data_IF_161605120315
#
_entry.id   IF_161605120315
#
_cell.length_a   1.000
_cell.length_b   1.000
_cell.length_c   1.000
_cell.angle_alpha   90.00
_cell.angle_beta   90.00
_cell.angle_gamma   90.00
#
_symmetry.space_group_name_H-M   'P 1'
#
loop_
_entity.id
_entity.type
_entity.pdbx_description
1 polymer ?
#
# COMPACT_ATOMS: atom_id res chain seq x y z
N UNK A 1 7.96 -24.03 1.68
CA UNK A 1 7.18 -23.94 0.38
C UNK A 1 6.30 -22.44 0.79
N UNK A 2 6.47 -21.58 -0.56
CA UNK A 2 5.26 -20.74 -0.98
C UNK A 2 4.35 -20.60 -1.34
N UNK A 3 3.04 -19.72 -0.93
CA UNK A 3 1.77 -20.27 -1.45
C UNK A 3 1.41 -18.67 -2.17
N UNK A 4 0.74 -19.10 -3.06
CA UNK A 4 0.29 -17.74 -3.93
C UNK A 4 -2.04 -18.09 -3.02
N UNK A 5 -1.98 -16.93 -2.74
CA UNK A 5 -3.31 -16.48 -1.86
C UNK A 5 -3.96 -15.45 -2.45
N UNK A 6 -5.45 -15.77 -2.93
CA UNK A 6 -6.46 -14.80 -3.60
C UNK A 6 -6.95 -13.93 -2.50
N UNK A 7 -6.93 -12.53 -2.29
CA UNK A 7 -7.53 -11.92 -1.13
C UNK A 7 -9.10 -11.75 -1.69
N UNK A 8 -9.85 -11.83 -1.31
CA UNK A 8 -11.77 -11.47 -1.31
C UNK A 8 -12.11 -10.88 -0.15
N UNK A 9 -13.10 -9.95 -0.94
CA UNK A 9 -13.59 -9.01 -0.29
C UNK A 9 -13.27 -7.06 -0.98
N UNK A 10 -13.88 -6.50 -0.18
CA UNK A 10 -14.09 -4.78 -1.14
C UNK A 10 -12.84 -4.14 -0.55
N UNK A 11 -11.77 -3.68 -1.10
CA UNK A 11 -10.42 -2.83 -0.68
C UNK A 11 -10.48 -1.83 -1.66
N UNK A 12 -9.61 -0.61 -0.52
CA UNK A 12 -9.68 0.56 -1.31
C UNK A 12 -7.71 0.45 -1.30
N UNK A 13 -7.25 1.60 -2.04
CA UNK A 13 -5.88 1.38 -2.78
C UNK A 13 -5.28 2.82 -3.09
N UNK A 14 -4.48 3.54 -2.29
CA UNK A 14 -3.62 4.87 -2.79
C UNK A 14 -2.53 4.70 -2.99
N UNK A 15 -1.49 5.58 -3.49
CA UNK A 15 -0.70 5.47 -4.06
C UNK A 15 0.21 6.45 -2.63
N UNK A 16 1.60 6.12 -3.02
CA UNK A 16 2.28 6.64 -2.11
C UNK A 16 3.70 7.26 -3.22
N UNK A 17 4.16 8.37 -2.76
CA UNK A 17 5.75 8.70 -3.46
C UNK A 17 6.40 9.17 -1.70
N UNK A 18 7.67 8.65 -1.85
CA UNK A 18 8.19 8.87 -0.83
C UNK A 18 9.57 7.59 -0.32
N UNK A 19 10.71 8.36 0.87
CA UNK A 19 11.35 7.57 1.77
C UNK A 19 10.33 6.20 2.32
N UNK A 20 11.13 5.12 2.45
CA UNK A 20 10.41 4.89 3.20
C UNK A 20 10.30 4.89 5.08
N UNK A 21 11.17 5.64 5.36
CA UNK A 21 10.80 6.41 6.85
C UNK A 21 9.62 6.89 6.77
N UNK A 22 8.64 7.17 5.33
CA UNK A 22 7.30 7.73 5.79
C UNK A 22 6.47 6.93 5.81
N UNK A 23 6.84 5.41 5.97
CA UNK A 23 5.54 4.11 5.81
C UNK A 23 4.62 4.14 7.53
N UNK A 24 4.97 4.25 8.27
CA UNK A 24 4.34 4.26 9.48
C UNK A 24 3.52 5.62 9.30
N UNK A 25 3.37 7.08 8.73
CA UNK A 25 2.59 7.87 8.14
C UNK A 25 1.74 7.20 6.75
N UNK A 26 2.36 6.77 5.98
CA UNK A 26 1.56 6.17 4.74
C UNK A 26 0.08 4.73 5.35
N UNK A 27 0.52 4.12 6.67
CA UNK A 27 -0.36 3.24 7.30
C UNK A 27 -1.32 4.18 8.08
N UNK A 28 -1.26 5.27 8.97
CA UNK A 28 -2.30 5.93 9.67
C UNK A 28 -2.92 6.56 8.26
N UNK A 29 -2.63 6.91 6.89
CA UNK A 29 -3.15 7.34 5.87
C UNK A 29 -4.07 5.99 5.95
N UNK A 30 -3.62 5.28 5.38
CA UNK A 30 -4.38 4.05 4.80
C UNK A 30 -5.29 3.78 5.94
N UNK A 31 -5.24 3.65 7.01
CA UNK A 31 -6.42 3.91 8.15
C UNK A 31 -7.56 4.77 8.17
N UNK A 32 -6.69 6.11 7.92
CA UNK A 32 -8.43 7.42 7.71
C UNK A 32 -9.09 6.59 6.67
N UNK A 33 -8.37 6.21 5.37
CA UNK A 33 -9.12 6.14 4.34
C UNK A 33 -10.25 4.96 4.13
N UNK A 34 -9.45 3.90 5.36
CA UNK A 34 -10.58 2.93 5.40
C UNK A 34 -11.87 3.26 5.87
N UNK A 35 -11.61 4.45 7.18
CA UNK A 35 -12.58 5.03 8.58
C UNK A 35 -13.51 5.85 7.14
N UNK A 36 -13.09 6.15 6.21
CA UNK A 36 -13.61 7.68 5.78
C UNK A 36 -14.86 6.67 4.49
N UNK A 37 -14.53 5.32 4.30
CA UNK A 37 -14.62 4.72 3.53
C UNK A 37 -15.96 3.24 4.46
N UNK A 38 -15.97 3.92 5.36
CA UNK A 38 -17.07 3.22 6.44
C UNK A 38 -16.83 1.40 6.72
N UNK A 39 -15.10 1.74 6.83
CA UNK A 39 -14.66 0.19 7.18
C UNK A 39 -13.87 0.62 8.74
N UNK A 40 -13.48 -0.88 9.25
CA UNK A 40 -12.45 -0.81 10.56
C UNK A 40 -11.39 -1.16 10.04
N UNK A 41 -10.08 -0.51 10.38
CA UNK A 41 -8.82 -0.42 9.88
C UNK A 41 -8.02 -1.96 9.79
N UNK A 42 -7.89 -2.58 9.47
CA UNK A 42 -7.63 -4.39 9.35
C UNK A 42 -5.91 -4.29 9.12
N UNK A 43 -5.72 -5.25 8.07
CA UNK A 43 -4.41 -5.58 7.50
C UNK A 43 -4.21 -4.32 6.26
N UNK A 44 -3.32 -3.57 6.45
CA UNK A 44 -2.55 -3.14 4.94
C UNK A 44 -1.21 -3.48 4.34
N UNK A 45 -1.56 -3.87 3.25
CA UNK A 45 -0.61 -4.00 2.48
C UNK A 45 0.26 -3.67 1.67
N UNK A 46 1.55 -3.28 1.57
CA UNK A 46 2.45 -2.52 0.64
C UNK A 46 3.35 -3.07 -0.23
N UNK A 47 2.97 -2.30 -1.57
CA UNK A 47 4.33 -3.08 -2.62
C UNK A 47 4.73 -1.87 -3.39
N UNK A 48 6.14 -1.82 -3.95
CA UNK A 48 6.56 -1.18 -4.88
C UNK A 48 5.85 -1.43 -6.26
N UNK A 49 5.93 -0.63 -6.53
CA UNK A 49 5.07 -0.91 -8.31
C UNK A 49 6.39 -1.41 -9.24
N UNK A 50 7.58 -0.71 -8.78
CA UNK A 50 9.18 -0.27 -9.98
C UNK A 50 10.08 -1.93 -8.70
N UNK A 51 11.36 -2.35 -9.98
CA UNK A 51 12.25 -3.03 -9.25
C UNK A 51 13.12 -2.08 -8.82
N UNK A 52 14.10 -2.43 -8.53
CA UNK A 52 14.98 -1.18 -7.51
C UNK A 52 15.89 -0.91 -8.98
N UNK A 53 16.33 -1.32 -9.64
CA UNK A 53 17.06 -0.77 -11.67
C UNK A 53 15.85 0.44 -11.85
N UNK A 54 14.78 -0.23 -11.87
CA UNK A 54 13.79 1.14 -12.46
C UNK A 54 13.56 2.25 -11.89
N UNK A 55 13.40 2.23 -10.06
CA UNK A 55 13.41 3.01 -9.54
C UNK A 55 14.95 4.23 -9.56
N UNK A 56 15.83 3.42 -9.89
CA UNK A 56 17.42 3.82 -9.73
C UNK A 56 17.26 4.84 -11.19
N UNK A 57 16.58 4.37 -12.34
CA UNK A 57 16.52 4.83 -13.60
C UNK A 57 15.53 6.44 -13.76
N UNK A 58 14.46 5.67 -13.15
CA UNK A 58 13.14 6.24 -13.80
C UNK A 58 13.23 7.56 -12.35
N UNK A 59 13.67 7.47 -11.06
CA UNK A 59 13.92 8.72 -9.95
C UNK A 59 12.53 8.63 -8.97
N UNK A 60 11.49 8.19 -9.51
CA UNK A 60 10.94 7.64 -8.66
C UNK A 60 10.31 6.22 -8.51
N UNK A 61 9.56 5.67 -7.43
CA UNK A 61 9.13 4.35 -7.16
C UNK A 61 7.64 4.71 -6.34
N UNK A 62 6.87 4.62 -6.83
CA UNK A 62 5.68 4.23 -5.83
C UNK A 62 5.63 3.06 -5.08
N UNK A 63 4.59 3.70 -4.23
CA UNK A 63 4.26 2.51 -3.42
C UNK A 63 3.00 2.49 -3.23
N UNK A 64 2.13 1.18 -3.97
CA UNK A 64 0.54 1.33 -3.35
C UNK A 64 0.35 0.80 -2.07
N UNK A 65 -0.47 1.14 -1.41
CA UNK A 65 -1.26 0.84 -0.52
C UNK A 65 -2.45 -0.14 -0.30
N UNK A 66 -2.99 -1.09 0.38
CA UNK A 66 -3.96 -2.06 -0.51
C UNK A 66 -4.66 -2.17 0.80
N UNK A 67 -5.77 -1.87 1.22
CA UNK A 67 -6.22 -2.34 2.85
C UNK A 67 -7.80 -2.15 2.22
N UNK A 68 -8.24 -3.50 3.05
CA UNK A 68 -10.01 -4.30 3.18
C UNK A 68 -10.78 -2.64 4.03
N UNK A 69 -12.27 -2.99 3.52
CA UNK A 69 -13.20 -1.96 3.98
C UNK A 69 -13.58 -3.15 4.89
#
# INVERSE_FOLDING_TARGET
DEEMVTLSGDFVTKVFEGPYRDASEWLDDMREVVRENGGLPGKVYFFYTTCPKCAKHYGKNFVVGVAEI
#
